data_IF_480748287705
#
_entry.id   IF_480748287705
#
_cell.length_a   1.000
_cell.length_b   1.000
_cell.length_c   1.000
_cell.angle_alpha   90.00
_cell.angle_beta   90.00
_cell.angle_gamma   90.00
#
_symmetry.space_group_name_H-M   'P 1'
#
loop_
_entity.id
_entity.type
_entity.pdbx_description
1 polymer ?
#
# COMPACT_ATOMS: atom_id res chain seq x y z
N UNK A 1 -16.20 -6.79 8.28
CA UNK A 1 -15.14 -6.32 7.51
C UNK A 1 -16.08 -5.59 6.08
N UNK A 2 -15.66 -5.03 5.55
CA UNK A 2 -16.62 -4.45 4.33
C UNK A 2 -15.90 -5.41 3.48
N UNK A 3 -16.94 -5.48 2.57
CA UNK A 3 -16.44 -6.00 1.26
C UNK A 3 -15.23 -5.22 0.06
N UNK A 4 -14.38 -5.86 -0.40
CA UNK A 4 -13.53 -4.91 -1.40
C UNK A 4 -13.79 -4.25 -2.26
N UNK A 5 -14.09 -2.98 -2.57
CA UNK A 5 -14.51 -2.29 -3.37
C UNK A 5 -14.09 -3.24 -5.00
N UNK A 6 -15.65 -3.69 -5.81
CA UNK A 6 -15.25 -4.19 -6.99
C UNK A 6 -14.54 -3.21 -7.98
N UNK A 7 -15.03 -2.22 -7.69
CA UNK A 7 -14.05 -1.00 -8.93
C UNK A 7 -12.77 -0.30 -8.40
N UNK A 8 -12.23 -0.56 -7.22
CA UNK A 8 -11.31 -0.46 -6.73
C UNK A 8 -9.60 -0.67 -7.50
N UNK A 9 -9.52 -1.43 -8.84
CA UNK A 9 -8.64 -1.49 -9.81
C UNK A 9 -8.99 -0.36 -10.81
N UNK A 10 -10.53 -0.83 -10.65
CA UNK A 10 -10.95 0.50 -12.28
C UNK A 10 -10.16 2.07 -12.09
N UNK A 11 -10.77 2.17 -10.42
CA UNK A 11 -9.90 3.42 -10.00
C UNK A 11 -8.52 4.26 -10.09
N UNK A 12 -7.70 2.69 -9.50
CA UNK A 12 -6.55 2.67 -9.69
C UNK A 12 -5.47 3.16 -10.63
N UNK A 13 -6.07 2.07 -11.74
CA UNK A 13 -5.55 2.77 -13.04
C UNK A 13 -5.74 3.48 -14.07
N UNK A 14 -6.65 4.37 -13.69
CA UNK A 14 -7.27 5.85 -13.96
C UNK A 14 -5.87 7.04 -13.57
N UNK A 15 -5.20 6.65 -12.64
CA UNK A 15 -3.87 7.59 -12.34
C UNK A 15 -2.97 7.21 -13.23
N UNK A 16 -2.95 6.43 -14.01
CA UNK A 16 -1.70 6.28 -14.84
C UNK A 16 -2.08 7.05 -15.94
N UNK A 17 -0.71 7.45 -16.47
CA UNK A 17 -0.48 7.81 -17.94
C UNK A 17 -1.30 7.37 -18.69
N UNK A 18 -0.91 6.26 -19.10
CA UNK A 18 -1.32 5.15 -19.64
C UNK A 18 -2.26 3.98 -19.20
N UNK A 19 -3.48 4.40 -18.70
CA UNK A 19 -4.52 3.64 -18.05
C UNK A 19 -5.03 2.09 -18.84
N UNK A 20 -3.93 0.76 -18.14
CA UNK A 20 -3.80 -0.46 -19.23
C UNK A 20 -4.22 -1.73 -17.73
N UNK A 21 -5.14 -2.47 -17.80
CA UNK A 21 -5.41 -3.88 -16.88
C UNK A 21 -5.09 -4.65 -17.60
N UNK A 22 -3.84 -5.49 -16.82
CA UNK A 22 -3.15 -6.19 -17.43
C UNK A 22 -4.03 -7.61 -17.45
N UNK A 23 -3.76 -8.95 -17.83
CA UNK A 23 -4.78 -10.02 -17.88
C UNK A 23 -3.85 -10.75 -16.24
N UNK A 24 -3.19 -10.52 -15.68
CA UNK A 24 -3.11 -10.93 -13.99
C UNK A 24 -3.63 -10.09 -13.10
N UNK A 25 -3.74 -8.63 -13.00
CA UNK A 25 -4.62 -8.07 -12.23
C UNK A 25 -5.88 -8.48 -12.45
N UNK A 26 -6.53 -8.16 -14.19
CA UNK A 26 -7.84 -8.86 -14.39
C UNK A 26 -8.50 -10.03 -14.02
N UNK A 27 -7.88 -11.19 -14.11
CA UNK A 27 -7.75 -12.48 -13.18
C UNK A 27 -8.40 -12.39 -12.03
N UNK A 28 -7.31 -11.71 -10.83
CA UNK A 28 -7.75 -11.39 -9.84
C UNK A 28 -9.04 -10.92 -9.42
N UNK A 29 -9.59 -10.38 -10.34
CA UNK A 29 -10.86 -9.36 -9.96
C UNK A 29 -11.99 -10.49 -9.88
N UNK A 30 -13.48 -10.41 -9.39
CA UNK A 30 -14.40 -10.93 -9.31
C UNK A 30 -14.97 -11.74 -11.10
N UNK A 31 -15.11 -12.81 -11.08
CA UNK A 31 -16.04 -12.92 -12.61
C UNK A 31 -17.07 -11.64 -12.80
N UNK A 32 -17.82 -11.66 -12.02
CA UNK A 32 -18.89 -11.07 -12.06
C UNK A 32 -18.35 -9.61 -12.25
N UNK A 33 -17.78 -8.91 -11.62
CA UNK A 33 -17.28 -7.49 -11.77
C UNK A 33 -16.77 -7.18 -13.05
N UNK A 34 -15.60 -8.35 -13.78
CA UNK A 34 -15.27 -8.52 -14.88
C UNK A 34 -16.34 -8.47 -15.95
N UNK A 35 -17.72 -9.51 -15.80
CA UNK A 35 -18.66 -9.20 -16.94
C UNK A 35 -19.78 -8.30 -16.76
N UNK A 36 -19.62 -7.28 -15.66
CA UNK A 36 -20.06 -5.87 -15.57
C UNK A 36 -19.57 -4.93 -16.38
N UNK A 37 -18.39 -4.96 -15.82
CA UNK A 37 -17.66 -3.92 -16.64
C UNK A 37 -17.54 -3.89 -18.13
N UNK A 38 -17.57 -5.30 -18.38
CA UNK A 38 -17.82 -4.97 -20.25
C UNK A 38 -18.63 -5.21 -20.51
N UNK A 39 -20.14 -5.36 -19.62
CA UNK A 39 -21.28 -5.08 -20.05
C UNK A 39 -21.63 -3.65 -20.25
N UNK A 40 -21.19 -2.97 -19.14
CA UNK A 40 -21.70 -1.51 -18.99
C UNK A 40 -20.27 -0.77 -20.50
N UNK A 41 -19.90 -1.08 -20.86
CA UNK A 41 -18.55 -0.40 -21.90
C UNK A 41 -17.58 0.00 -21.13
N UNK A 42 -17.09 0.02 -20.07
CA UNK A 42 -16.30 0.14 -18.87
C UNK A 42 -14.54 -0.07 -19.90
N UNK A 43 -14.67 -1.11 -20.27
CA UNK A 43 -13.38 -1.81 -20.95
C UNK A 43 -13.67 -1.95 -22.14
N UNK A 44 -12.48 -1.99 -22.80
CA UNK A 44 -12.23 -2.06 -24.17
C UNK A 44 -10.67 -2.76 -24.46
N UNK A 45 -10.51 -3.88 -25.37
CA UNK A 45 -9.52 -4.49 -25.79
C UNK A 45 -8.45 -3.38 -25.77
N UNK A 46 -7.31 -3.63 -25.73
CA UNK A 46 -6.17 -2.73 -25.85
C UNK A 46 -5.17 -3.43 -26.31
N UNK A 47 -3.90 -3.12 -26.96
CA UNK A 47 -2.43 -3.68 -27.57
C UNK A 47 -2.17 -4.72 -26.47
N UNK A 48 -1.85 -5.94 -27.20
CA UNK A 48 -1.49 -6.96 -26.63
C UNK A 48 0.36 -6.61 -26.25
N UNK A 49 0.58 -7.16 -24.78
CA UNK A 49 1.31 -6.82 -23.84
C UNK A 49 2.75 -7.19 -24.81
N UNK A 50 3.94 -6.60 -24.63
CA UNK A 50 5.15 -7.01 -25.10
C UNK A 50 6.04 -7.51 -23.84
N UNK A 51 6.02 -7.32 -22.74
CA UNK A 51 6.24 -7.62 -21.25
C UNK A 51 5.01 -8.30 -20.38
N UNK A 52 5.94 -9.29 -19.57
CA UNK A 52 4.73 -9.77 -18.90
C UNK A 52 5.81 -9.81 -16.99
N UNK A 53 4.63 -9.71 -16.07
CA UNK A 53 5.59 -9.66 -14.88
C UNK A 53 5.56 -11.64 -14.78
N UNK A 54 7.38 -11.80 -14.20
CA UNK A 54 7.55 -13.48 -14.09
C UNK A 54 6.79 -13.94 -12.75
N UNK A 55 6.18 -15.11 -12.82
CA UNK A 55 5.48 -15.65 -11.62
C UNK A 55 6.08 -16.92 -11.24
N UNK A 56 7.45 -17.41 -11.57
CA UNK A 56 8.03 -18.45 -11.17
C UNK A 56 9.21 -17.60 -10.16
N UNK A 57 9.60 -16.77 -10.35
CA UNK A 57 10.58 -15.52 -9.26
C UNK A 57 9.63 -15.47 -8.03
N UNK A 58 10.43 -15.33 -6.98
CA UNK A 58 10.00 -14.27 -6.03
C UNK A 58 9.56 -13.22 -6.15
N UNK A 59 11.13 -12.42 -7.26
CA UNK A 59 11.32 -10.90 -7.31
C UNK A 59 10.23 -10.82 -8.20
N UNK A 60 9.20 -10.94 -8.94
CA UNK A 60 7.82 -11.04 -9.80
C UNK A 60 8.98 -9.57 -10.65
N UNK A 61 9.88 -10.13 -11.57
CA UNK A 61 10.84 -9.16 -12.51
C UNK A 61 9.48 -9.11 -13.92
N UNK A 62 9.83 -7.70 -14.71
CA UNK A 62 9.10 -8.17 -15.70
C UNK A 62 10.20 -8.17 -16.41
N UNK A 63 9.70 -9.01 -17.61
CA UNK A 63 11.04 -9.03 -18.54
C UNK A 63 9.87 -9.20 -19.92
N UNK A 64 10.83 -9.04 -21.52
CA UNK A 64 10.27 -9.12 -22.60
C UNK A 64 9.74 -10.63 -23.18
N UNK A 65 8.80 -10.67 -23.77
CA UNK A 65 8.13 -11.92 -24.28
C UNK A 65 9.03 -11.89 -25.33
N UNK A 66 9.45 -13.05 -25.79
CA UNK A 66 10.37 -13.76 -26.78
C UNK A 66 8.84 -14.97 -27.58
N UNK A 67 8.89 -14.64 -29.06
CA UNK A 67 8.27 -15.81 -29.77
C UNK A 67 8.94 -16.64 -30.19
N UNK A 68 8.67 -18.02 -30.50
CA UNK A 68 9.46 -19.05 -30.85
C UNK A 68 8.58 -20.10 -31.56
N UNK A 69 9.20 -19.90 -33.18
CA UNK A 69 8.13 -20.56 -33.91
C UNK A 69 9.41 -21.93 -34.17
N UNK A 70 8.46 -23.26 -33.82
CA UNK A 70 9.43 -24.20 -34.21
C UNK A 70 9.42 -25.33 -35.08
N UNK A 71 10.22 -26.06 -35.65
CA UNK A 71 9.90 -26.75 -37.12
C UNK A 71 8.61 -27.47 -37.51
N UNK A 72 7.48 -27.55 -36.18
CA UNK A 72 6.44 -28.00 -36.76
C UNK A 72 5.25 -26.95 -36.59
N UNK A 73 5.71 -25.96 -37.14
CA UNK A 73 4.82 -24.55 -37.23
C UNK A 73 4.08 -24.04 -35.82
N UNK A 74 4.29 -24.31 -34.83
CA UNK A 74 3.68 -23.91 -33.17
C UNK A 74 4.54 -22.95 -32.88
N UNK A 75 3.91 -21.59 -32.24
CA UNK A 75 4.71 -20.49 -31.94
C UNK A 75 4.42 -20.60 -30.35
N UNK A 76 5.30 -20.58 -29.72
CA UNK A 76 5.85 -20.92 -28.34
C UNK A 76 6.26 -19.56 -27.41
N UNK A 77 5.70 -18.91 -26.11
CA UNK A 77 5.92 -17.91 -26.10
C UNK A 77 6.83 -17.67 -24.43
N UNK A 78 8.31 -16.79 -24.63
CA UNK A 78 8.77 -17.22 -23.61
C UNK A 78 8.80 -15.70 -22.55
N UNK A 79 9.82 -16.08 -21.68
CA UNK A 79 10.38 -15.03 -21.23
C UNK A 79 11.23 -15.35 -20.54
N UNK A 80 12.40 -14.85 -20.10
CA UNK A 80 13.90 -15.11 -19.41
C UNK A 80 14.13 -14.86 -17.89
N UNK A 81 13.89 -15.91 -17.14
CA UNK A 81 13.52 -15.27 -15.54
C UNK A 81 15.25 -15.36 -15.15
N UNK A 82 16.11 -14.74 -14.11
CA UNK A 82 17.67 -14.51 -13.68
C UNK A 82 17.47 -15.82 -12.61
N UNK A 83 16.20 -16.34 -12.28
CA UNK A 83 16.10 -17.10 -11.44
C UNK A 83 16.16 -18.55 -11.37
N UNK A 84 14.95 -18.75 -12.75
CA UNK A 84 14.33 -19.93 -12.79
C UNK A 84 15.09 -20.42 -14.63
N UNK A 85 15.30 -18.95 -14.83
CA UNK A 85 16.14 -19.62 -16.84
C UNK A 85 14.54 -19.01 -17.48
N UNK A 86 14.66 -19.76 -18.47
CA UNK A 86 13.38 -19.65 -19.62
C UNK A 86 12.02 -20.05 -18.84
N UNK A 87 11.14 -19.28 -19.01
CA UNK A 87 9.57 -19.68 -18.41
C UNK A 87 8.82 -19.25 -19.65
N UNK A 88 7.83 -20.29 -19.94
CA UNK A 88 6.93 -20.11 -20.86
C UNK A 88 5.61 -19.42 -20.69
N UNK A 89 5.03 -18.92 -21.66
CA UNK A 89 4.21 -17.66 -21.21
C UNK A 89 2.86 -17.95 -21.76
N UNK A 90 1.57 -17.93 -21.06
CA UNK A 90 0.40 -18.37 -21.88
C UNK A 90 0.11 -17.31 -22.49
N UNK A 91 -0.42 -17.23 -24.02
CA UNK A 91 -0.78 -16.36 -24.51
C UNK A 91 -1.79 -15.29 -24.26
N UNK A 92 -2.65 -15.80 -23.51
CA UNK A 92 -3.67 -14.88 -22.75
C UNK A 92 -3.21 -13.79 -21.43
N UNK A 93 -2.16 -14.12 -21.24
CA UNK A 93 -1.24 -13.35 -20.46
C UNK A 93 -0.78 -11.96 -20.87
N UNK A 94 -0.73 -12.28 -22.20
CA UNK A 94 -0.82 -10.54 -23.16
C UNK A 94 -1.81 -9.77 -23.44
N UNK A 95 -2.74 -9.90 -23.36
CA UNK A 95 -4.32 -9.75 -23.00
C UNK A 95 -4.18 -8.49 -22.41
N UNK A 96 -4.59 -7.59 -22.94
CA UNK A 96 -4.67 -6.35 -22.10
C UNK A 96 -5.97 -5.38 -22.23
N UNK A 97 -6.17 -4.73 -21.60
CA UNK A 97 -7.61 -3.96 -21.60
C UNK A 97 -7.51 -2.52 -21.08
N UNK A 98 -8.06 -1.27 -21.71
CA UNK A 98 -8.22 -0.06 -21.87
C UNK A 98 -9.18 0.22 -20.81
N UNK A 99 -9.59 1.11 -19.79
CA UNK A 99 -10.29 1.46 -19.26
C UNK A 99 -10.93 2.31 -19.91
N UNK A 100 -11.96 2.82 -20.04
CA UNK A 100 -13.14 3.32 -20.88
C UNK A 100 -13.88 4.68 -19.59
N UNK A 101 -13.89 5.67 -19.76
CA UNK A 101 -14.46 6.38 -18.25
C UNK A 101 -15.39 7.78 -19.27
N UNK A 102 -16.20 7.35 -20.71
CA UNK A 102 -16.81 8.32 -21.08
C UNK A 102 -18.48 7.92 -21.07
N UNK A 103 -18.67 6.68 -20.11
CA UNK A 103 -20.09 7.15 -19.64
C UNK A 103 -20.12 7.85 -18.05
N UNK A 104 -18.88 7.55 -17.34
CA UNK A 104 -19.06 8.64 -15.91
C UNK A 104 -19.05 9.70 -16.32
N UNK A 105 -18.80 10.51 -16.94
CA UNK A 105 -19.46 12.15 -16.60
C UNK A 105 -20.85 12.35 -17.03
N UNK A 106 -21.58 11.20 -17.89
CA UNK A 106 -23.02 10.89 -18.10
C UNK A 106 -24.06 10.72 -16.75
N UNK A 107 -23.15 9.65 -16.32
CA UNK A 107 -23.94 9.10 -14.80
C UNK A 107 -24.10 9.96 -13.84
N UNK A 108 -22.79 10.84 -13.62
CA UNK A 108 -22.32 12.56 -12.68
C UNK A 108 -23.41 13.46 -13.29
N UNK A 109 -23.80 13.69 -15.00
CA UNK A 109 -24.59 14.57 -15.17
C UNK A 109 -25.91 14.08 -14.33
N UNK A 110 -26.85 13.17 -15.03
CA UNK A 110 -27.88 12.89 -15.01
C UNK A 110 -28.24 12.48 -13.50
N UNK A 111 -27.35 11.92 -12.46
CA UNK A 111 -27.29 12.14 -10.86
C UNK A 111 -27.50 13.44 -10.29
N UNK A 112 -26.84 14.55 -11.19
CA UNK A 112 -27.25 16.03 -10.50
C UNK A 112 -28.37 16.20 -11.38
N UNK A 113 -28.80 16.09 -12.12
CA UNK A 113 -29.81 16.74 -12.80
C UNK A 113 -28.97 17.79 -13.46
N UNK A 114 -27.70 17.89 -14.13
CA UNK A 114 -26.96 18.64 -14.86
C UNK A 114 -27.46 19.43 -16.01
N UNK A 115 -27.77 20.13 -16.74
CA UNK A 115 -27.84 21.29 -17.81
C UNK A 115 -26.58 21.77 -18.48
N UNK A 116 -26.76 21.03 -19.72
CA UNK A 116 -25.41 21.78 -20.69
C UNK A 116 -25.30 19.99 -21.61
N UNK A 117 -25.20 20.55 -22.51
CA UNK A 117 -24.52 19.52 -23.12
C UNK A 117 -22.92 18.53 -22.31
N UNK A 118 -23.01 17.59 -22.22
CA UNK A 118 -21.48 17.24 -21.24
C UNK A 118 -20.83 17.38 -22.71
N UNK A 119 -19.50 17.57 -22.51
CA UNK A 119 -18.66 17.91 -23.67
C UNK A 119 -17.31 17.61 -22.77
N UNK A 120 -16.31 16.34 -24.01
CA UNK A 120 -15.14 16.15 -23.31
C UNK A 120 -14.36 17.45 -24.07
N UNK A 121 -13.38 17.97 -23.58
CA UNK A 121 -12.63 19.21 -23.17
C UNK A 121 -11.01 19.00 -23.48
N UNK A 122 -10.52 17.65 -22.74
CA UNK A 122 -9.00 17.25 -23.43
C UNK A 122 -9.27 15.64 -22.96
N UNK A 123 -9.50 14.87 -24.61
CA UNK A 123 -9.66 13.70 -24.72
C UNK A 123 -8.65 12.76 -23.68
N UNK A 124 -9.59 12.08 -23.14
CA UNK A 124 -9.89 10.88 -21.96
C UNK A 124 -9.51 11.55 -20.95
N UNK A 125 -9.38 12.99 -20.43
CA UNK A 125 -8.84 13.36 -19.66
C UNK A 125 -9.62 14.46 -18.38
N UNK A 126 -10.36 14.99 -19.44
CA UNK A 126 -11.29 16.35 -18.83
C UNK A 126 -12.64 16.73 -19.16
N UNK A 127 -13.60 16.32 -18.84
CA UNK A 127 -14.99 16.70 -19.52
C UNK A 127 -15.63 18.11 -18.43
N UNK A 128 -16.03 18.98 -19.00
CA UNK A 128 -17.05 19.70 -18.96
C UNK A 128 -18.85 18.83 -18.74
N UNK A 129 -19.72 19.27 -17.12
CA UNK A 129 -20.62 18.61 -17.39
C UNK A 129 -21.62 19.00 -17.48
N UNK A 130 -21.46 20.64 -17.17
CA UNK A 130 -22.74 21.89 -17.39
C UNK A 130 -22.80 22.22 -16.00
N UNK A 131 -23.56 22.60 -15.84
CA UNK A 131 -24.03 23.43 -14.82
C UNK A 131 -25.24 22.29 -14.30
N UNK A 132 -25.07 22.33 -12.70
CA UNK A 132 -25.74 21.17 -12.00
C UNK A 132 -26.48 22.41 -10.37
N UNK A 133 -27.76 22.57 -9.89
CA UNK A 133 -28.20 23.16 -8.87
C UNK A 133 -28.31 22.00 -7.63
N UNK A 134 -27.34 22.38 -7.00
CA UNK A 134 -26.92 21.28 -5.73
C UNK A 134 -27.02 22.20 -4.15
N UNK A 135 -27.31 21.62 -3.47
CA UNK A 135 -28.08 22.40 -1.93
C UNK A 135 -28.57 23.71 -2.61
N UNK A 136 -29.53 24.05 -4.09
CA UNK A 136 -30.34 25.36 -3.89
C UNK A 136 -29.38 26.30 -4.67
N UNK A 137 -28.11 25.99 -5.34
CA UNK A 137 -26.98 27.10 -5.65
C UNK A 137 -26.34 26.66 -6.95
N UNK A 138 -26.52 26.85 -7.76
CA UNK A 138 -26.11 26.63 -9.58
C UNK A 138 -24.56 26.44 -9.44
N UNK A 139 -23.81 25.27 -9.58
CA UNK A 139 -22.38 25.18 -9.97
C UNK A 139 -22.07 24.26 -11.46
N UNK A 140 -21.15 24.82 -11.59
CA UNK A 140 -20.57 24.43 -12.73
C UNK A 140 -19.74 23.21 -12.83
N UNK A 141 -19.92 22.13 -13.07
CA UNK A 141 -19.53 20.79 -12.65
C UNK A 141 -18.38 20.05 -13.86
N UNK A 142 -17.59 19.78 -13.40
CA UNK A 142 -16.20 19.30 -13.98
C UNK A 142 -15.57 17.59 -13.45
N UNK A 143 -15.26 17.23 -14.32
CA UNK A 143 -14.58 15.67 -14.53
C UNK A 143 -13.17 15.90 -14.81
N UNK A 144 -12.11 15.32 -13.84
CA UNK A 144 -10.90 14.85 -14.65
C UNK A 144 -10.57 13.71 -14.39
N UNK A 145 -9.79 13.10 -15.20
CA UNK A 145 -9.44 11.56 -14.77
C UNK A 145 -8.50 11.63 -14.12
N UNK A 146 -7.34 12.42 -14.05
CA UNK A 146 -6.05 12.53 -12.94
C UNK A 146 -5.72 13.97 -13.34
N UNK A 147 -5.10 14.90 -12.60
CA UNK A 147 -5.17 16.08 -12.37
C UNK A 147 -3.57 16.09 -12.20
N UNK A 148 -2.90 16.54 -13.41
CA UNK A 148 -1.57 17.33 -13.72
C UNK A 148 -0.55 18.80 -13.91
N UNK A 149 0.52 18.86 -13.69
CA UNK A 149 0.96 19.89 -13.78
C UNK A 149 0.47 20.54 -15.62
N UNK A 150 0.42 19.87 -16.23
CA UNK A 150 -0.19 20.43 -17.23
C UNK A 150 -2.01 20.13 -18.11
N UNK A 151 -2.62 19.93 -17.00
CA UNK A 151 -3.57 19.58 -17.15
C UNK A 151 -4.23 20.99 -16.16
N UNK A 152 -3.70 21.07 -14.73
CA UNK A 152 -3.86 22.21 -14.06
C UNK A 152 -4.21 23.68 -14.57
N UNK A 153 -3.44 23.92 -15.53
CA UNK A 153 -4.11 25.49 -16.27
C UNK A 153 -5.29 25.37 -17.15
N UNK A 154 -5.96 24.75 -17.30
CA UNK A 154 -7.01 24.25 -18.26
C UNK A 154 -8.27 23.63 -16.84
N UNK A 155 -8.04 23.80 -15.85
CA UNK A 155 -9.20 23.67 -14.78
C UNK A 155 -9.55 25.04 -14.62
N UNK A 156 -11.04 24.93 -14.00
CA UNK A 156 -11.68 25.87 -13.92
C UNK A 156 -10.98 26.92 -12.57
N UNK A 157 -10.41 27.94 -12.62
CA UNK A 157 -9.76 28.55 -11.31
C UNK A 157 -10.91 29.57 -10.92
N UNK A 158 -12.31 29.31 -10.73
CA UNK A 158 -13.41 30.12 -9.89
C UNK A 158 -13.75 29.35 -8.79
N UNK A 159 -14.32 29.81 -7.85
CA UNK A 159 -15.04 29.86 -6.30
C UNK A 159 -16.28 28.96 -6.37
N UNK A 160 -17.26 28.62 -7.30
CA UNK A 160 -18.34 27.82 -7.75
C UNK A 160 -18.18 26.67 -8.13
N UNK A 161 -17.18 26.74 -9.30
CA UNK A 161 -16.99 24.77 -9.69
C UNK A 161 -16.91 23.83 -8.72
N UNK A 162 -17.43 23.09 -9.25
CA UNK A 162 -17.25 21.73 -8.37
C UNK A 162 -16.82 20.40 -9.31
N UNK A 163 -15.41 20.11 -9.05
CA UNK A 163 -14.42 19.02 -9.88
C UNK A 163 -14.88 18.02 -8.68
N UNK A 164 -15.03 16.75 -9.92
CA UNK A 164 -14.63 15.01 -9.62
C UNK A 164 -13.23 14.75 -10.41
N UNK A 165 -12.89 13.72 -9.30
CA UNK A 165 -11.64 13.23 -9.62
C UNK A 165 -11.36 11.53 -9.76
N UNK A 166 -11.55 10.86 -11.07
CA UNK A 166 -11.69 9.01 -11.29
C UNK A 166 -10.45 8.79 -10.23
N UNK A 167 -9.21 9.38 -10.21
CA UNK A 167 -8.30 9.13 -9.31
C UNK A 167 -8.68 9.41 -8.15
N UNK A 168 -7.56 9.67 -7.38
CA UNK A 168 -7.29 10.22 -5.97
C UNK A 168 -6.53 11.78 -6.22
N UNK A 169 -7.45 12.33 -5.18
CA UNK A 169 -6.78 14.22 -5.11
C UNK A 169 -5.52 14.43 -4.98
N UNK A 170 -5.08 15.32 -5.66
CA UNK A 170 -3.62 15.73 -5.92
C UNK A 170 -3.39 16.30 -4.51
N UNK A 171 -2.13 16.13 -3.68
CA UNK A 171 -1.92 16.85 -3.06
C UNK A 171 -1.49 18.05 -2.61
N UNK A 172 -1.34 18.71 -3.69
CA UNK A 172 -1.33 20.23 -3.80
C UNK A 172 -2.49 20.42 -4.38
N UNK A 173 -3.04 22.00 -3.59
CA UNK A 173 -4.90 22.15 -4.16
C UNK A 173 -4.58 22.65 -5.79
N UNK A 174 -5.52 22.61 -5.99
CA UNK A 174 -6.27 22.49 -8.02
C UNK A 174 -6.33 24.32 -8.25
N UNK A 175 -6.59 25.04 -7.36
CA UNK A 175 -7.20 25.98 -7.90
C UNK A 175 -8.74 25.80 -7.32
N UNK A 176 -9.25 25.19 -7.11
CA UNK A 176 -10.92 24.81 -6.58
C UNK A 176 -10.76 24.59 -5.19
N UNK A 177 -11.71 25.25 -4.06
CA UNK A 177 -11.65 24.75 -2.62
C UNK A 177 -12.10 23.64 -2.19
N UNK A 178 -10.49 22.87 -1.71
CA UNK A 178 -11.21 21.66 -1.39
C UNK A 178 -12.25 20.81 -0.93
N UNK A 179 -12.95 21.76 -0.32
CA UNK A 179 -14.64 21.14 -0.03
C UNK A 179 -15.86 20.79 -1.69
N UNK A 180 -14.80 21.36 -2.34
CA UNK A 180 -15.75 21.06 -3.75
C UNK A 180 -14.95 20.11 -4.79
N UNK A 181 -13.89 19.58 -4.05
CA UNK A 181 -13.18 18.72 -5.04
C UNK A 181 -13.50 17.26 -4.72
N UNK A 182 -14.32 16.39 -5.25
CA UNK A 182 -14.31 15.08 -4.96
C UNK A 182 -14.02 13.60 -5.85
N UNK A 183 -13.60 12.57 -4.89
CA UNK A 183 -13.08 11.76 -5.52
C UNK A 183 -13.99 10.44 -5.94
N UNK A 184 -14.49 10.59 -7.57
CA UNK A 184 -15.24 9.88 -8.23
C UNK A 184 -15.55 8.15 -7.44
N UNK A 185 -14.30 7.70 -7.03
CA UNK A 185 -14.38 5.96 -6.26
C UNK A 185 -14.75 6.14 -4.72
N UNK A 186 -15.52 7.44 -4.12
CA UNK A 186 -16.05 7.18 -2.89
C UNK A 186 -17.55 8.01 -3.64
N UNK A 187 -18.33 7.86 -4.38
CA UNK A 187 -19.20 8.38 -4.85
C UNK A 187 -19.82 7.50 -5.81
N UNK A 188 -18.84 6.77 -6.37
CA UNK A 188 -19.40 5.80 -7.79
C UNK A 188 -19.16 4.09 -6.43
N UNK A 189 -20.18 3.43 -7.08
CA UNK A 189 -20.48 2.02 -6.59
C UNK A 189 -21.04 0.85 -7.89
N UNK A 190 -20.71 0.21 -8.11
CA UNK A 190 -21.49 -0.85 -8.89
C UNK A 190 -22.58 -1.72 -8.17
N UNK A 191 -23.52 -1.67 -8.29
CA UNK A 191 -25.04 -2.37 -7.66
C UNK A 191 -25.92 -3.29 -8.53
N UNK A 192 -25.47 -4.30 -8.75
CA UNK A 192 -26.80 -4.89 -9.75
C UNK A 192 -26.29 -4.97 -11.03
N UNK A 193 -25.06 -4.85 -11.19
CA UNK A 193 -24.28 -4.92 -12.56
C UNK A 193 -24.76 -3.54 -13.14
N UNK A 194 -24.98 -2.36 -12.45
CA UNK A 194 -25.72 -0.72 -13.05
C UNK A 194 -24.45 -0.03 -11.76
N UNK A 195 -23.94 0.79 -12.51
CA UNK A 195 -23.20 2.11 -12.04
C UNK A 195 -24.15 3.03 -11.35
N UNK A 196 -23.98 3.07 -9.44
CA UNK A 196 -24.59 4.17 -9.18
C UNK A 196 -23.80 5.35 -8.92
N UNK A 197 -24.59 6.49 -8.61
CA UNK A 197 -23.73 7.67 -7.80
C UNK A 197 -24.41 8.31 -6.76
N UNK A 198 -23.66 8.50 -5.83
CA UNK A 198 -24.08 8.74 -4.33
C UNK A 198 -24.46 10.81 -4.43
N UNK A 199 -25.33 11.24 -5.08
CA UNK A 199 -25.60 12.86 -5.54
C UNK A 199 -25.72 13.36 -3.78
N UNK A 200 -26.00 12.52 -2.86
CA UNK A 200 -26.42 12.95 -1.85
C UNK A 200 -25.32 13.66 -0.50
N UNK A 201 -24.22 12.60 -0.74
CA UNK A 201 -23.17 13.03 -0.54
C UNK A 201 -22.49 14.30 -1.00
N UNK A 202 -22.55 14.55 -1.97
CA UNK A 202 -21.89 15.41 -2.83
C UNK A 202 -23.08 17.32 -2.17
N UNK A 203 -24.33 16.67 -2.47
CA UNK A 203 -25.23 18.10 -1.57
C UNK A 203 -24.87 18.16 -0.01
N UNK A 204 -24.73 17.62 0.50
CA UNK A 204 -24.64 17.27 2.55
C UNK A 204 -23.09 18.33 2.60
N UNK A 205 -22.23 17.72 1.52
CA UNK A 205 -20.81 19.01 1.86
C UNK A 205 -21.07 19.98 1.37
N UNK A 206 -21.07 20.16 -0.07
CA UNK A 206 -21.48 21.48 -0.56
C UNK A 206 -22.58 22.60 0.54
N UNK A 207 -23.30 21.60 0.91
CA UNK A 207 -24.41 22.80 1.89
C UNK A 207 -23.68 23.71 2.98
N UNK A 208 -22.55 22.74 3.40
CA UNK A 208 -21.91 22.77 4.52
C UNK A 208 -21.03 23.87 4.31
N UNK A 209 -20.66 24.21 3.11
CA UNK A 209 -19.46 25.45 2.29
C UNK A 209 -19.60 26.61 2.63
N UNK A 210 -19.23 27.72 2.79
CA UNK A 210 -19.65 28.71 3.04
C UNK A 210 -20.31 29.87 2.09
N UNK A 211 -21.21 30.61 2.00
CA UNK A 211 -21.42 31.20 0.99
C UNK A 211 -19.91 31.63 0.14
N UNK A 212 -19.82 32.11 -1.55
CA UNK A 212 -19.27 33.02 -1.45
C UNK A 212 -19.11 34.47 -1.39
N UNK A 213 -18.60 35.43 -1.12
CA UNK A 213 -18.98 36.83 -0.61
C UNK A 213 -18.80 37.59 -2.14
N UNK A 214 -20.06 37.73 -2.88
CA UNK A 214 -20.23 38.60 -3.76
C UNK A 214 -19.69 39.96 -3.40
N UNK A 215 -18.08 40.58 -4.32
CA UNK A 215 -18.10 41.65 -3.95
C UNK A 215 -18.54 42.49 -5.36
N UNK A 216 -19.35 43.12 -5.15
CA UNK A 216 -20.00 44.24 -5.98
C UNK A 216 -19.69 45.20 -5.80
N UNK A 217 -18.89 45.87 -7.21
CA UNK A 217 -18.56 47.61 -7.10
C UNK A 217 -19.06 48.48 -7.26
N UNK A 218 -18.22 49.41 -6.87
CA UNK A 218 -18.73 50.95 -6.30
C UNK A 218 -19.74 51.50 -7.10
N UNK A 219 -21.06 51.49 -6.31
CA UNK A 219 -22.08 52.83 -6.24
C UNK A 219 -22.16 53.37 -4.98
N UNK A 220 -21.67 54.86 -5.18
CA UNK A 220 -20.97 56.18 -4.22
C UNK A 220 -22.33 55.96 -2.95
N UNK A 221 -22.05 55.64 -1.96
CA UNK A 221 -22.10 55.70 -0.44
C UNK A 221 -22.63 56.67 0.23
N UNK A 222 -23.69 57.16 0.57
CA UNK A 222 -23.46 58.91 1.36
C UNK A 222 -22.51 58.56 2.38
N UNK A 223 -22.07 60.28 2.84
CA UNK A 223 -21.16 60.09 3.69
C UNK A 223 -21.64 59.66 5.32
N UNK A 224 -22.99 59.40 5.24
CA UNK A 224 -23.43 58.95 6.81
C UNK A 224 -22.96 57.17 7.23
N UNK A 225 -23.02 56.63 5.59
CA UNK A 225 -22.60 55.22 5.76
C UNK A 225 -20.82 54.88 6.30
N UNK A 226 -20.14 56.20 6.16
CA UNK A 226 -18.57 56.37 5.89
C UNK A 226 -18.40 56.59 7.55
N UNK A 227 -19.21 57.13 8.38
CA UNK A 227 -19.45 57.23 10.10
C UNK A 227 -19.35 56.20 10.36
N UNK A 228 -20.40 54.97 10.19
CA UNK A 228 -20.50 54.01 10.77
C UNK A 228 -19.84 53.11 10.28
N UNK A 229 -19.48 52.94 8.95
CA UNK A 229 -18.02 52.07 8.70
C UNK A 229 -16.64 52.38 9.56
N UNK A 230 -16.74 53.28 9.85
CA UNK A 230 -15.70 53.97 10.73
C UNK A 230 -15.67 53.39 12.33
N UNK A 231 -16.62 53.32 12.68
CA UNK A 231 -17.28 52.68 13.86
C UNK A 231 -16.74 51.38 13.92
N UNK A 232 -17.46 50.99 12.88
CA UNK A 232 -17.33 48.68 12.85
C UNK A 232 -15.77 48.86 12.49
N UNK A 233 -15.00 49.68 11.56
CA UNK A 233 -13.87 49.36 11.28
C UNK A 233 -13.01 49.00 12.40
N UNK A 234 -12.98 50.55 13.17
CA UNK A 234 -12.19 50.77 14.83
C UNK A 234 -12.74 49.53 15.60
N UNK A 235 -13.80 48.67 15.80
CA UNK A 235 -14.56 47.57 16.48
C UNK A 235 -13.45 46.58 15.89
N UNK A 236 -13.43 46.41 14.82
CA UNK A 236 -13.02 44.85 14.25
C UNK A 236 -11.29 45.00 14.32
N UNK A 237 -11.02 46.53 14.08
CA UNK A 237 -9.46 46.49 14.43
C UNK A 237 -9.34 46.06 15.85
N UNK A 238 -10.64 46.61 16.98
CA UNK A 238 -9.67 46.49 18.34
C UNK A 238 -10.14 44.80 18.63
N UNK A 239 -11.18 44.33 17.85
CA UNK A 239 -11.10 42.45 18.03
C UNK A 239 -9.91 41.69 17.18
N UNK A 240 -9.04 42.22 15.93
CA UNK A 240 -8.40 41.81 15.17
C UNK A 240 -6.73 42.21 15.89
N UNK A 241 -6.76 42.95 16.82
CA UNK A 241 -5.53 43.58 17.26
C UNK A 241 -4.88 42.34 18.36
N UNK A 242 -5.51 40.89 18.40
CA UNK A 242 -4.41 40.07 18.92
C UNK A 242 -4.05 38.83 17.98
N UNK A 243 -4.61 39.40 16.32
CA UNK A 243 -4.46 37.56 15.39
C UNK A 243 -2.98 37.93 14.88
N UNK A 244 -2.55 39.33 15.19
CA UNK A 244 -0.67 38.61 14.95
C UNK A 244 -0.35 37.86 16.04
N UNK A 245 -0.22 37.98 16.94
CA UNK A 245 0.14 36.88 17.68
C UNK A 245 -0.43 35.29 17.41
N UNK A 246 -1.47 35.26 17.04
CA UNK A 246 -2.06 34.05 17.00
C UNK A 246 -1.79 33.10 15.84
N UNK A 247 -1.60 34.05 14.49
CA UNK A 247 -1.20 34.48 13.54
C UNK A 247 0.26 34.03 13.28
N UNK A 248 1.55 34.23 14.50
CA UNK A 248 2.60 33.95 14.85
C UNK A 248 2.84 32.51 15.26
N UNK A 249 1.72 32.18 16.48
CA UNK A 249 0.80 30.69 16.93
C UNK A 249 1.42 29.50 16.19
N UNK A 250 0.39 30.37 15.04
CA UNK A 250 -0.20 29.41 14.13
C UNK A 250 1.31 29.14 12.84
N UNK A 251 1.79 30.01 12.32
CA UNK A 251 2.90 30.10 11.87
C UNK A 251 4.18 28.95 12.70
N UNK A 252 3.98 29.33 13.54
CA UNK A 252 5.52 28.57 14.03
C UNK A 252 5.00 26.81 14.72
N UNK A 253 3.38 26.64 14.98
CA UNK A 253 3.22 25.17 14.94
C UNK A 253 3.37 24.55 13.49
N UNK A 254 2.54 25.60 12.54
CA UNK A 254 3.27 25.20 11.00
C UNK A 254 4.67 24.59 10.97
N UNK A 255 5.65 25.38 11.07
CA UNK A 255 7.36 25.05 10.87
C UNK A 255 7.59 23.83 11.68
N UNK A 256 6.95 23.61 12.91
CA UNK A 256 6.96 22.28 13.82
C UNK A 256 6.59 21.24 12.91
N UNK A 257 5.63 21.21 12.49
CA UNK A 257 4.69 20.42 11.64
C UNK A 257 5.38 19.95 10.58
N UNK A 258 6.34 21.07 9.68
CA UNK A 258 7.32 20.83 8.71
C UNK A 258 8.04 20.49 9.23
N UNK A 259 8.62 20.60 9.89
CA UNK A 259 10.14 19.69 10.63
C UNK A 259 9.76 17.91 10.99
N UNK A 260 8.57 18.23 11.70
CA UNK A 260 8.33 16.58 12.02
C UNK A 260 8.00 15.97 10.52
N UNK A 261 7.55 16.52 9.73
CA UNK A 261 7.33 15.66 8.37
C UNK A 261 8.59 15.38 7.72
N UNK A 262 9.64 16.71 7.80
CA UNK A 262 10.53 15.92 7.26
C UNK A 262 11.59 14.73 7.94
N UNK A 263 11.50 15.08 8.94
CA UNK A 263 12.43 13.82 9.71
C UNK A 263 11.49 12.93 9.52
N UNK A 264 9.95 12.47 9.72
CA UNK A 264 9.49 11.69 8.66
C UNK A 264 9.87 11.14 7.44
N UNK A 265 9.90 12.27 7.00
CA UNK A 265 9.84 11.48 5.24
C UNK A 265 11.54 11.03 5.58
N UNK A 266 12.83 11.47 5.84
CA UNK A 266 14.11 10.97 6.43
C UNK A 266 14.04 9.81 6.47
N UNK A 267 13.23 9.36 8.12
CA UNK A 267 13.31 8.41 8.76
C UNK A 267 12.54 7.07 7.88
N UNK A 268 11.21 7.82 6.61
CA UNK A 268 11.04 6.88 5.94
C UNK A 268 12.12 6.41 4.71
N UNK A 269 12.72 7.52 4.17
CA UNK A 269 13.89 6.91 3.33
C UNK A 269 14.51 6.28 3.62
N UNK A 270 15.26 6.12 4.86
CA UNK A 270 16.08 5.39 5.67
C UNK A 270 15.60 3.64 5.81
N UNK A 271 14.21 4.10 6.07
CA UNK A 271 13.63 2.28 6.29
C UNK A 271 13.42 1.83 4.95
N UNK A 272 13.04 2.30 3.92
CA UNK A 272 13.13 2.22 2.59
C UNK A 272 14.38 1.80 2.03
N UNK A 273 15.64 2.05 2.37
CA UNK A 273 17.03 1.89 1.65
C UNK A 273 17.10 0.49 2.90
N UNK A 274 17.07 0.89 4.23
CA UNK A 274 17.15 -0.57 5.22
C UNK A 274 16.36 -1.91 4.40
N UNK A 275 15.05 -1.45 4.11
CA UNK A 275 14.35 -2.19 3.38
C UNK A 275 14.67 -3.12 2.05
N UNK A 276 14.97 -2.53 1.41
CA UNK A 276 15.79 -2.80 0.12
C UNK A 276 17.40 -3.48 -0.01
N UNK A 277 17.81 -2.86 1.47
CA UNK A 277 18.80 -4.01 1.47
C UNK A 277 18.51 -5.23 2.04
N UNK A 278 17.77 -5.05 3.28
CA UNK A 278 16.87 -6.51 3.20
C UNK A 278 16.26 -7.01 2.03
N UNK A 279 15.50 -6.89 0.96
CA UNK A 279 15.53 -7.83 0.28
C UNK A 279 16.76 -8.63 -0.48
N UNK A 280 17.80 -7.30 -1.19
CA UNK A 280 18.65 -7.38 -1.55
C UNK A 280 19.37 -8.78 -0.49
N UNK A 281 19.08 -8.58 0.63
CA UNK A 281 19.72 -9.96 1.52
C UNK A 281 18.84 -11.41 1.27
N UNK A 282 17.45 -11.03 1.57
CA UNK A 282 17.00 -12.07 1.15
C UNK A 282 17.46 -12.95 -0.40
N UNK A 283 17.10 -12.21 -1.26
CA UNK A 283 17.94 -12.87 -2.75
C UNK A 283 19.07 -13.32 -2.78
N UNK A 284 20.16 -12.78 -1.96
CA UNK A 284 21.39 -13.80 -1.90
C UNK A 284 21.56 -15.26 -1.38
N UNK A 285 19.98 -15.60 -1.17
CA UNK A 285 20.13 -16.59 0.02
C UNK A 285 20.52 -16.48 1.48
N UNK A 286 19.47 -16.59 2.82
CA UNK A 286 19.51 -16.24 3.92
C UNK A 286 21.03 -16.55 4.39
N UNK A 287 21.04 -17.46 4.14
CA UNK A 287 22.76 -18.07 4.84
C UNK A 287 24.07 -18.49 3.99
N UNK A 288 24.31 -17.79 2.84
CA UNK A 288 24.87 -17.71 2.08
C UNK A 288 26.56 -17.34 2.25
N UNK A 289 26.29 -16.49 3.37
CA UNK A 289 27.06 -15.90 4.25
C UNK A 289 27.75 -17.19 5.28
N UNK A 290 26.97 -18.07 6.01
CA UNK A 290 26.86 -18.35 6.70
C UNK A 290 28.33 -19.89 6.51
N UNK A 291 28.33 -19.92 5.41
CA UNK A 291 29.83 -20.68 4.86
C UNK A 291 31.22 -19.79 4.48
N UNK A 292 31.16 -18.69 4.88
CA UNK A 292 32.28 -17.56 4.91
C UNK A 292 32.46 -16.79 6.13
N UNK A 293 31.91 -17.21 7.70
CA UNK A 293 31.71 -16.90 8.42
C UNK A 293 32.45 -17.95 9.75
N UNK A 294 32.83 -17.40 10.80
CA UNK A 294 33.25 -18.27 11.50
C UNK A 294 32.14 -19.26 12.36
N UNK A 295 32.16 -20.47 12.73
CA UNK A 295 31.44 -21.56 13.45
C UNK A 295 30.54 -20.73 14.57
N UNK A 296 31.89 -20.16 15.87
CA UNK A 296 31.34 -19.56 16.76
C UNK A 296 30.61 -18.54 16.57
N UNK A 297 31.07 -17.65 16.00
CA UNK A 297 30.47 -16.37 15.72
C UNK A 297 29.00 -16.39 14.88
N UNK A 298 28.58 -17.83 13.98
CA UNK A 298 28.07 -17.72 13.52
C UNK A 298 27.08 -18.48 14.43
N UNK A 299 27.39 -19.37 15.53
CA UNK A 299 26.33 -19.88 16.65
C UNK A 299 25.95 -18.63 17.35
N UNK A 300 26.68 -17.49 17.94
CA UNK A 300 26.59 -16.43 18.69
C UNK A 300 25.74 -15.90 17.57
N UNK A 301 25.33 -15.62 16.48
CA UNK A 301 24.56 -15.12 15.76
C UNK A 301 23.44 -15.68 15.69
N UNK A 302 23.11 -16.66 15.75
CA UNK A 302 21.84 -17.71 15.54
C UNK A 302 21.33 -17.49 17.08
N UNK A 303 21.68 -17.43 17.66
CA UNK A 303 21.15 -18.00 19.29
C UNK A 303 21.04 -16.15 19.72
N UNK A 304 21.31 -14.96 19.26
CA UNK A 304 20.63 -13.57 19.57
C UNK A 304 19.36 -13.50 18.51
N UNK A 305 19.24 -14.12 17.02
CA UNK A 305 18.46 -13.93 16.30
C UNK A 305 16.83 -14.90 16.94
N UNK A 306 17.35 -16.38 17.93
CA UNK A 306 16.31 -17.24 18.19
C UNK A 306 15.93 -16.17 19.74
N UNK A 307 16.93 -16.14 20.41
CA UNK A 307 16.97 -15.62 21.78
C UNK A 307 16.04 -13.91 22.05
N UNK A 308 16.07 -13.74 20.53
CA UNK A 308 15.82 -11.71 20.52
C UNK A 308 16.54 -11.03 21.46
N UNK A 309 17.11 -11.10 22.03
CA UNK A 309 18.39 -10.16 22.71
C UNK A 309 19.75 -10.93 23.33
N UNK A 310 20.44 -9.73 23.12
CA UNK A 310 21.90 -10.39 23.09
C UNK A 310 22.93 -11.18 24.79
N UNK A 311 21.80 -10.77 25.63
CA UNK A 311 21.74 -10.97 27.18
C UNK A 311 21.20 -12.89 27.14
N UNK A 312 20.07 -12.88 26.71
CA UNK A 312 19.28 -14.20 26.87
C UNK A 312 19.87 -14.80 25.48
N UNK A 313 20.97 -14.86 24.90
CA UNK A 313 21.65 -15.59 23.87
C UNK A 313 23.11 -15.40 25.21
N UNK A 314 23.48 -14.67 25.63
CA UNK A 314 25.31 -15.38 26.08
C UNK A 314 24.55 -16.55 27.12
N UNK A 315 23.67 -16.20 27.88
CA UNK A 315 23.04 -17.12 29.21
C UNK A 315 22.67 -18.58 28.41
N UNK A 316 22.03 -18.57 27.06
CA UNK A 316 21.89 -19.73 25.93
C UNK A 316 22.82 -20.62 25.88
N UNK A 317 24.06 -19.74 25.86
CA UNK A 317 25.73 -20.14 25.26
C UNK A 317 26.21 -20.50 25.98
N UNK A 318 25.97 -20.03 27.58
CA UNK A 318 26.83 -20.46 28.69
C UNK A 318 28.16 -19.55 28.32
N UNK A 319 27.91 -18.10 27.90
CA UNK A 319 29.34 -17.63 27.79
C UNK A 319 28.85 -16.12 28.82
N UNK A 320 29.62 -15.50 29.58
CA UNK A 320 29.62 -14.47 30.01
C UNK A 320 29.08 -13.28 29.14
N UNK A 321 28.18 -12.64 29.65
CA UNK A 321 27.47 -11.74 29.00
C UNK A 321 28.84 -10.30 28.46
N UNK A 322 30.06 -9.74 29.10
CA UNK A 322 30.64 -9.16 28.76
C UNK A 322 31.07 -9.70 27.35
N UNK A 323 31.84 -11.13 27.36
CA UNK A 323 32.47 -11.42 26.21
C UNK A 323 31.78 -11.94 25.39
N UNK A 324 30.57 -11.89 25.60
CA UNK A 324 29.42 -12.06 24.25
C UNK A 324 29.84 -11.13 23.50
N UNK A 325 29.20 -9.63 24.18
CA UNK A 325 29.17 -8.16 23.64
C UNK A 325 30.84 -7.64 22.75
N UNK A 326 31.34 -8.06 23.68
CA UNK A 326 32.68 -7.91 22.32
C UNK A 326 33.00 -8.89 21.49
N UNK A 327 32.53 -9.54 21.71
CA UNK A 327 32.61 -10.44 20.14
C UNK A 327 31.63 -10.35 19.39
N UNK A 328 30.17 -9.97 19.54
CA UNK A 328 29.76 -9.33 18.72
C UNK A 328 29.64 -7.74 18.83
N UNK A 329 30.32 -7.18 19.19
CA UNK A 329 30.90 -6.25 18.87
C UNK A 329 31.52 -6.16 17.78
N UNK A 330 32.70 -6.97 17.72
CA UNK A 330 33.94 -7.24 16.90
C UNK A 330 33.76 -7.46 15.97
N UNK A 331 32.50 -7.80 15.15
CA UNK A 331 32.09 -8.22 14.01
C UNK A 331 32.26 -6.93 12.96
N UNK A 332 31.85 -5.96 13.44
CA UNK A 332 32.26 -4.55 12.71
C UNK A 332 33.43 -4.71 12.00
N UNK A 333 34.46 -4.89 12.32
CA UNK A 333 36.21 -4.65 12.15
C UNK A 333 36.20 -5.84 11.22
N UNK A 334 35.93 -6.71 11.34
CA UNK A 334 36.30 -8.37 10.55
C UNK A 334 35.71 -8.75 8.87
N UNK A 335 35.11 -7.40 8.40
CA UNK A 335 34.50 -8.15 7.00
C UNK A 335 33.29 -7.42 6.76
N UNK A 336 33.33 -7.57 5.51
CA UNK A 336 31.22 -7.36 5.04
C UNK A 336 30.26 -8.06 5.59
N UNK A 337 30.49 -9.08 5.69
CA UNK A 337 29.79 -10.10 5.72
C UNK A 337 29.47 -10.06 7.18
N UNK A 338 30.41 -10.23 8.44
CA UNK A 338 30.21 -9.82 9.49
C UNK A 338 29.61 -8.98 10.15
N UNK A 339 29.82 -7.69 9.35
CA UNK A 339 29.29 -6.10 9.42
C UNK A 339 27.47 -6.27 9.30
N UNK A 340 27.49 -7.55 8.34
CA UNK A 340 26.01 -7.25 8.07
C UNK A 340 25.26 -8.20 8.88
N UNK A 341 25.94 -9.46 9.30
CA UNK A 341 25.42 -10.11 10.93
C UNK A 341 25.00 -9.19 11.79
N UNK A 342 26.09 -8.52 11.68
CA UNK A 342 26.00 -7.44 13.40
C UNK A 342 24.44 -5.99 13.22
N UNK A 343 24.43 -5.76 11.66
CA UNK A 343 23.40 -5.01 11.13
C UNK A 343 22.04 -5.59 11.75
N UNK A 344 21.73 -6.86 11.34
CA UNK A 344 20.76 -8.02 11.37
C UNK A 344 20.49 -7.95 13.15
N UNK A 345 20.90 -8.24 13.96
CA UNK A 345 21.29 -8.11 15.09
C UNK A 345 20.62 -7.09 15.92
N UNK A 346 21.24 -5.90 15.30
CA UNK A 346 20.93 -4.16 16.19
C UNK A 346 19.36 -4.00 15.56
N UNK A 347 19.00 -4.68 14.08
CA UNK A 347 18.01 -4.24 13.56
C UNK A 347 17.07 -4.90 14.54
N UNK A 348 16.97 -6.72 15.09
CA UNK A 348 16.18 -7.58 15.81
C UNK A 348 15.88 -6.63 17.37
N UNK A 349 16.63 -6.35 17.50
CA UNK A 349 17.25 -5.23 18.88
C UNK A 349 16.24 -4.14 18.62
N UNK A 350 15.97 -3.42 17.33
CA UNK A 350 15.10 -1.84 17.35
C UNK A 350 13.81 -2.88 17.23
N UNK A 351 13.12 -3.76 16.56
CA UNK A 351 12.10 -4.34 15.95
C UNK A 351 11.40 -4.70 17.52
N UNK A 352 12.37 -5.41 17.90
CA UNK A 352 11.37 -5.82 19.25
C UNK A 352 11.35 -4.68 20.38
N UNK A 353 11.81 -3.29 20.15
CA UNK A 353 11.19 -1.98 20.74
C UNK A 353 10.64 -1.27 20.27
N UNK A 354 10.24 -1.37 19.57
CA UNK A 354 8.70 -0.82 18.50
C UNK A 354 7.33 -2.03 19.07
N UNK A 355 7.42 -3.14 18.80
CA UNK A 355 6.65 -3.96 18.57
C UNK A 355 6.19 -4.54 20.32
N UNK A 356 5.64 -3.72 21.09
CA UNK A 356 4.74 -4.19 22.49
C UNK A 356 3.81 -4.74 22.22
N UNK A 357 3.35 -5.91 21.59
CA UNK A 357 1.78 -6.68 21.44
C UNK A 357 1.91 -7.29 22.01
N UNK A 358 1.02 -8.07 23.30
CA UNK A 358 1.02 -8.95 23.96
C UNK A 358 0.46 -9.99 23.29
N UNK A 359 0.74 -10.97 22.87
CA UNK A 359 -0.05 -12.24 22.38
C UNK A 359 -1.03 -13.01 22.75
N UNK A 360 -1.03 -12.54 24.01
CA UNK A 360 -2.56 -12.97 25.20
C UNK A 360 -3.71 -12.71 24.94
N UNK A 361 -3.91 -12.13 24.08
CA UNK A 361 -5.48 -11.28 24.05
C UNK A 361 -5.93 -11.48 22.79
N UNK A 362 -5.50 -12.67 21.82
CA UNK A 362 -6.10 -12.60 20.13
C UNK A 362 -6.43 -14.47 20.34
N UNK A 363 -6.59 -14.93 21.43
CA UNK A 363 -7.02 -16.49 21.48
C UNK A 363 -7.84 -16.84 22.64
N UNK A 364 -8.81 -15.48 22.87
CA UNK A 364 -10.11 -15.63 23.87
C UNK A 364 -11.14 -15.24 22.66
N UNK A 365 -12.23 -15.78 22.14
CA UNK A 365 -13.36 -15.19 21.78
C UNK A 365 -13.42 -15.80 20.13
N UNK A 366 -14.30 -16.62 20.13
CA UNK A 366 -16.10 -17.00 20.35
C UNK A 366 -16.65 -18.30 19.79
N UNK A 367 -17.26 -19.18 20.78
CA UNK A 367 -17.93 -20.15 20.31
C UNK A 367 -19.12 -20.17 19.14
N UNK A 368 -18.89 -21.04 18.43
CA UNK A 368 -20.53 -20.94 18.11
C UNK A 368 -20.47 -22.57 16.97
N UNK A 369 -21.27 -23.34 17.74
CA UNK A 369 -21.90 -24.45 17.30
C UNK A 369 -21.79 -24.85 15.76
N UNK A 370 -21.66 -26.15 15.40
CA UNK A 370 -22.51 -26.94 14.18
C UNK A 370 -22.03 -27.70 13.78
N UNK A 371 -21.68 -29.41 14.12
CA UNK A 371 -21.07 -30.45 13.89
C UNK A 371 -21.03 -30.47 12.10
N UNK A 372 -19.76 -30.97 11.57
CA UNK A 372 -20.30 -32.21 10.28
C UNK A 372 -18.34 -32.82 10.90
N UNK A 373 -18.28 -33.73 10.84
CA UNK A 373 -17.79 -35.05 11.07
C UNK A 373 -16.32 -35.43 10.51
N UNK A 374 -15.17 -35.51 11.22
CA UNK A 374 -14.01 -36.70 11.75
C UNK A 374 -13.25 -36.20 13.25
N UNK A 375 -13.43 -37.16 13.46
CA UNK A 375 -12.58 -36.88 14.91
C UNK A 375 -11.26 -36.88 15.21
N UNK A 376 -9.95 -36.11 15.02
CA UNK A 376 -8.68 -36.52 15.78
C UNK A 376 -8.21 -35.17 15.53
N UNK A 377 -9.15 -33.91 15.67
CA UNK A 377 -8.39 -32.17 16.85
C UNK A 377 -7.24 -32.29 17.16
N UNK A 378 -6.23 -31.73 16.30
CA UNK A 378 -4.92 -31.06 17.47
C UNK A 378 -5.54 -30.50 18.76
N UNK A 379 -6.69 -30.18 19.16
CA UNK A 379 -6.81 -29.87 20.54
C UNK A 379 -6.59 -30.86 21.15
N UNK A 380 -6.85 -32.22 21.22
CA UNK A 380 -6.92 -33.48 22.04
C UNK A 380 -5.55 -33.56 22.23
N UNK A 381 -4.76 -33.66 20.87
CA UNK A 381 -3.55 -33.56 20.95
C UNK A 381 -2.55 -32.85 21.93
N UNK A 382 -2.75 -31.74 21.60
CA UNK A 382 -2.00 -30.33 22.99
C UNK A 382 -2.94 -30.68 24.11
N UNK A 383 -4.25 -31.06 24.66
CA UNK A 383 -4.09 -31.53 25.92
C UNK A 383 -3.78 -32.54 26.30
N UNK A 384 -3.26 -33.63 25.61
CA UNK A 384 -2.74 -34.69 25.92
C UNK A 384 -1.14 -34.19 26.15
N UNK A 385 -1.13 -33.58 25.74
CA UNK A 385 0.48 -33.05 25.77
C UNK A 385 0.54 -32.40 26.76
N UNK A 386 -0.30 -31.34 27.41
CA UNK A 386 -0.53 -30.31 28.91
C UNK A 386 -0.75 -31.64 29.92
N UNK A 387 -1.22 -32.74 29.51
CA UNK A 387 -1.08 -33.48 31.05
C UNK A 387 0.25 -34.79 30.94
N UNK A 388 1.05 -34.65 29.58
CA UNK A 388 2.24 -35.45 29.94
C UNK A 388 3.06 -34.57 30.33
N UNK A 389 2.87 -34.21 31.88
CA UNK A 389 4.17 -34.14 33.06
C UNK A 389 5.22 -34.44 32.80
N UNK A 390 6.05 -34.58 31.74
CA UNK A 390 7.67 -35.31 31.86
C UNK A 390 8.44 -34.29 31.13
N UNK A 391 9.23 -33.43 31.84
CA UNK A 391 10.35 -32.54 31.86
C UNK A 391 11.10 -32.16 30.97
N UNK A 392 11.32 -32.61 29.41
CA UNK A 392 12.77 -32.07 28.77
C UNK A 392 12.45 -29.97 28.46
N UNK A 393 12.90 -29.39 29.26
CA UNK A 393 13.16 -27.72 29.49
C UNK A 393 13.30 -27.27 27.49
N UNK A 394 12.40 -26.66 26.91
CA UNK A 394 12.25 -26.11 25.52
C UNK A 394 14.38 -25.58 25.42
N UNK A 395 14.71 -25.33 26.41
CA UNK A 395 16.41 -25.02 26.69
C UNK A 395 17.16 -26.10 26.68
N UNK A 396 16.71 -27.41 26.89
CA UNK A 396 17.15 -28.80 26.74
C UNK A 396 16.78 -29.04 25.23
N UNK A 397 16.09 -29.26 24.48
CA UNK A 397 15.44 -29.52 23.24
C UNK A 397 16.41 -29.19 22.19
N UNK A 398 16.72 -26.98 22.74
CA UNK A 398 17.24 -26.24 21.77
C UNK A 398 19.04 -26.81 21.84
N UNK A 399 19.38 -26.95 23.48
CA UNK A 399 20.91 -27.63 23.39
C UNK A 399 21.12 -28.64 22.54
N UNK A 400 20.16 -29.62 22.88
CA UNK A 400 19.91 -30.78 21.69
C UNK A 400 20.40 -30.65 20.05
N UNK A 401 19.48 -29.94 19.62
CA UNK A 401 19.80 -29.41 18.10
C UNK A 401 20.78 -28.70 17.76
N UNK A 402 21.39 -27.61 18.64
CA UNK A 402 22.48 -26.41 18.46
C UNK A 402 24.13 -27.86 18.56
N UNK A 403 23.66 -29.22 19.93
CA UNK A 403 25.13 -29.42 19.20
C UNK A 403 25.10 -30.80 18.49
N UNK A 404 23.83 -31.00 17.95
CA UNK A 404 24.01 -31.96 16.93
C UNK A 404 24.17 -30.63 15.59
N UNK A 405 23.94 -29.66 15.40
CA UNK A 405 24.60 -28.56 14.26
C UNK A 405 26.21 -29.01 14.55
N UNK A 406 26.19 -28.76 16.06
CA UNK A 406 28.20 -28.34 16.32
C UNK A 406 28.93 -29.13 15.77
N UNK A 407 28.55 -30.68 16.21
CA UNK A 407 28.80 -32.03 16.33
C UNK A 407 28.70 -32.19 14.78
N UNK A 408 28.24 -31.81 13.61
CA UNK A 408 28.14 -32.43 12.28
C UNK A 408 29.04 -32.03 11.39
N UNK A 409 30.03 -33.11 10.93
CA UNK A 409 31.32 -32.90 10.10
C UNK A 409 30.44 -31.75 8.86
N UNK A 410 31.20 -31.36 7.99
CA UNK A 410 30.93 -30.25 6.85
C UNK A 410 30.73 -31.50 5.74
N UNK A 411 30.62 -32.54 5.46
CA UNK A 411 30.52 -33.09 4.73
C UNK A 411 29.15 -34.01 4.80
N UNK A 412 28.63 -33.93 5.77
CA UNK A 412 26.77 -34.13 5.89
C UNK A 412 25.86 -33.27 5.87
N UNK A 413 26.18 -32.24 5.57
CA UNK A 413 25.26 -30.39 5.12
C UNK A 413 24.55 -31.00 4.09
N UNK A 414 24.80 -31.59 3.39
CA UNK A 414 23.94 -31.88 1.55
C UNK A 414 22.79 -32.95 2.35
N UNK A 415 22.81 -33.90 2.93
CA UNK A 415 22.05 -34.58 3.71
C UNK A 415 20.62 -34.33 4.68
N UNK A 416 21.42 -33.38 5.25
CA UNK A 416 20.47 -32.84 6.60
C UNK A 416 19.43 -31.16 5.79
N UNK A 417 19.99 -30.93 4.75
CA UNK A 417 19.35 -30.01 3.81
C UNK A 417 18.26 -30.46 3.13
N UNK A 418 18.95 -31.69 2.50
CA UNK A 418 17.67 -32.95 1.64
C UNK A 418 16.19 -33.03 2.89
N UNK A 419 16.54 -33.78 4.12
CA UNK A 419 15.78 -34.24 5.16
C UNK A 419 15.27 -33.02 5.78
N UNK A 420 15.58 -31.71 5.61
CA UNK A 420 14.60 -30.11 6.25
C UNK A 420 13.77 -30.23 4.85
N UNK A 421 14.49 -30.21 3.80
CA UNK A 421 13.85 -29.90 2.17
C UNK A 421 12.11 -30.56 2.56
N UNK A 422 12.70 -32.06 2.37
CA UNK A 422 11.41 -32.77 2.29
C UNK A 422 10.38 -32.69 3.93
N UNK A 423 10.91 -32.29 4.50
CA UNK A 423 9.84 -32.45 5.76
C UNK A 423 9.46 -30.94 5.64
N UNK A 424 9.71 -29.94 5.12
CA UNK A 424 8.91 -29.09 4.65
C UNK A 424 8.27 -28.59 3.57
N UNK A 425 8.22 -29.89 2.90
CA UNK A 425 7.27 -30.00 1.53
C UNK A 425 5.94 -31.15 1.77
N UNK A 426 6.59 -31.95 2.85
CA UNK A 426 5.43 -32.65 3.47
C UNK A 426 4.28 -31.93 4.45
N UNK A 427 4.50 -30.51 5.05
CA UNK A 427 4.35 -29.91 6.12
C UNK A 427 3.01 -28.66 4.93
N UNK A 428 3.82 -28.37 3.64
CA UNK A 428 3.01 -27.35 2.89
C UNK A 428 1.90 -28.22 1.56
N UNK A 429 1.79 -29.22 1.50
CA UNK A 429 1.25 -29.59 0.67
C UNK A 429 0.24 -31.26 1.60
N UNK A 430 -1.02 -30.46 1.65
CA UNK A 430 -2.13 -31.57 2.07
C UNK A 430 -2.46 -32.27 0.58
N UNK A 431 -2.92 -33.53 0.69
CA UNK A 431 -3.22 -34.71 -0.43
C UNK A 431 -4.83 -34.09 -0.23
#
# INVERSE_FOLDING_TARGET
MRAPDPLALFWDVAQLENPALIHDDFVRMPRATRDALFGLGLLAPHRTAQCVVCDACASGHAEEVEAVTYPTGATHLFIYCPENGRIEVDPDRLRQWTPLYDSIPELIAESLGARGDCRETVPGRLWDIGCAVVAGRPHHVWLARRVTADLTPRLPTDKVSVLFILGTKPRNGVGIAPERVFEVRHLVRLENDALCFDGDVVSVQLAGAAPPTREDGPGSVPFAAIEALHGDVRRIMDHTAPLPAVVAEVASNVDAVLQNTTAIARNEYELRRENAELQELAKGGVLRFATRIDAEDFRAFAAVMLAGNRSKAAQCLGIPQRTFYDRVGSWLARGPDYRRMYRMVEWRKKSLRKIKVRLDDSLLGTEIDGQAENPETIRDVLEAMRDRNDMKSHDDLLRDILQAIADQNADNWQSVQAELIEILEEEVMPQ
#
